data_IF_816471773576
#
_entry.id   IF_816471773576
#
_cell.length_a   1.000
_cell.length_b   1.000
_cell.length_c   1.000
_cell.angle_alpha   90.00
_cell.angle_beta   90.00
_cell.angle_gamma   90.00
#
_symmetry.space_group_name_H-M   'P 1'
#
loop_
_entity.id
_entity.type
_entity.pdbx_description
1 polymer ?
#
# COMPACT_ATOMS: atom_id res chain seq x y z
N UNK A 1 2.32 0.65 -5.13
CA UNK A 1 2.24 1.23 -3.53
C UNK A 1 3.13 -0.61 -3.49
N UNK A 2 4.60 -0.52 -2.88
CA UNK A 2 5.55 -1.49 -2.43
C UNK A 2 5.42 -1.43 -0.64
N UNK A 3 5.50 -3.00 -0.60
CA UNK A 3 5.73 -2.49 1.44
C UNK A 3 6.85 -4.02 1.34
N UNK A 4 7.35 -4.00 2.53
CA UNK A 4 8.06 -5.18 3.19
C UNK A 4 8.23 -5.09 4.68
N UNK A 5 8.56 -6.15 4.98
CA UNK A 5 8.79 -6.49 6.55
C UNK A 5 10.25 -6.27 7.07
N UNK A 6 10.20 -5.07 7.73
CA UNK A 6 11.85 -4.65 8.42
C UNK A 6 11.91 -5.44 9.63
N UNK A 7 12.01 -3.61 10.61
CA UNK A 7 11.51 -3.68 11.62
C UNK A 7 9.54 -3.35 11.97
N UNK A 8 9.17 -3.66 11.41
CA UNK A 8 7.98 -2.91 10.71
C UNK A 8 7.68 -3.32 9.60
N UNK A 9 6.33 -2.64 8.74
CA UNK A 9 6.13 -2.54 7.69
C UNK A 9 6.30 -1.09 6.64
N UNK A 10 7.33 -1.42 6.01
CA UNK A 10 7.99 0.13 5.45
C UNK A 10 6.82 -0.02 4.24
N UNK A 11 6.03 1.04 4.07
CA UNK A 11 5.54 0.95 2.65
C UNK A 11 5.56 2.18 1.82
N UNK A 12 5.69 2.23 0.42
CA UNK A 12 6.26 2.86 -0.24
C UNK A 12 5.53 3.22 -0.93
N UNK A 13 4.67 4.29 -1.41
CA UNK A 13 3.57 4.96 -2.85
C UNK A 13 4.40 5.31 -3.54
N UNK A 14 3.94 5.06 -5.15
CA UNK A 14 4.79 5.96 -5.89
C UNK A 14 3.89 6.43 -6.85
N UNK A 15 4.02 7.55 -7.58
CA UNK A 15 3.81 8.08 -8.69
C UNK A 15 2.73 6.99 -9.79
N UNK A 16 2.10 6.82 -10.60
CA UNK A 16 1.76 5.68 -11.63
C UNK A 16 2.68 6.30 -12.56
N UNK A 17 2.12 8.03 -12.97
CA UNK A 17 2.38 8.27 -14.10
C UNK A 17 3.86 8.47 -14.07
N UNK A 18 4.30 9.06 -12.57
CA UNK A 18 5.95 9.63 -13.07
C UNK A 18 6.66 8.94 -12.62
N UNK A 19 6.34 7.31 -12.12
CA UNK A 19 7.04 6.51 -11.19
C UNK A 19 8.06 7.09 -10.17
N UNK A 20 7.77 8.13 -9.40
CA UNK A 20 8.38 8.96 -8.80
C UNK A 20 7.64 8.74 -7.07
N UNK A 21 8.96 8.50 -6.09
CA UNK A 21 8.44 8.05 -4.94
C UNK A 21 7.61 9.10 -4.21
N UNK A 22 5.91 8.66 -4.14
CA UNK A 22 5.56 10.20 -2.99
C UNK A 22 5.93 10.26 -1.83
N UNK A 23 5.57 8.95 -1.57
CA UNK A 23 5.75 9.14 0.40
C UNK A 23 6.38 7.58 0.67
N UNK A 24 6.80 7.79 1.91
CA UNK A 24 7.32 6.03 2.52
C UNK A 24 6.76 6.73 4.12
N UNK A 25 5.80 5.56 4.48
CA UNK A 25 5.20 5.17 5.72
C UNK A 25 5.75 4.01 5.82
N UNK A 26 5.64 3.89 7.82
CA UNK A 26 5.93 3.44 8.50
C UNK A 26 4.79 2.63 9.31
N UNK A 27 4.20 1.05 8.93
CA UNK A 27 3.43 0.81 10.38
C UNK A 27 3.90 -0.38 11.13
N UNK A 28 3.46 -0.64 12.15
CA UNK A 28 4.26 -1.65 13.03
C UNK A 28 3.32 -2.97 13.13
N UNK A 29 2.11 -2.53 12.54
CA UNK A 29 1.14 -3.85 12.63
C UNK A 29 0.34 -3.83 10.58
N UNK A 30 -0.02 -4.96 10.76
CA UNK A 30 -0.25 -5.68 9.86
C UNK A 30 -1.51 -5.17 9.19
N UNK A 31 -2.76 -4.98 10.54
CA UNK A 31 -3.61 -4.69 9.85
C UNK A 31 -3.75 -3.40 9.67
N UNK A 32 -2.66 -2.06 10.21
CA UNK A 32 -3.11 -1.14 9.27
C UNK A 32 -2.34 -1.30 8.06
N UNK A 33 -1.84 -2.02 7.48
CA UNK A 33 -1.48 -1.98 6.01
C UNK A 33 -2.52 -2.29 5.58
N UNK A 34 -3.13 -3.55 5.82
CA UNK A 34 -4.34 -3.86 5.73
C UNK A 34 -5.68 -2.76 5.19
N UNK A 35 -6.17 -2.46 6.01
CA UNK A 35 -6.62 -0.98 5.97
C UNK A 35 -6.41 -0.20 4.99
N UNK A 36 -5.34 0.02 5.22
CA UNK A 36 -4.47 1.29 4.14
C UNK A 36 -4.92 0.78 2.56
N UNK A 37 -4.49 -0.82 2.10
CA UNK A 37 -4.82 -1.16 0.99
C UNK A 37 -6.17 -1.39 0.89
N UNK A 38 -7.11 -1.64 1.72
CA UNK A 38 -8.80 -1.69 1.55
C UNK A 38 -9.01 -0.19 0.90
N UNK A 39 -9.06 0.68 1.58
CA UNK A 39 -9.19 2.50 1.60
C UNK A 39 -7.86 2.54 -0.02
N UNK A 40 -7.63 2.18 -0.13
CA UNK A 40 -7.12 2.27 -1.48
C UNK A 40 -7.57 1.83 -2.82
N UNK A 41 -8.60 0.92 -2.82
CA UNK A 41 -9.36 -0.05 -3.35
C UNK A 41 -8.43 -1.37 -4.00
N UNK A 42 -7.23 -1.90 -2.83
CA UNK A 42 -6.46 -2.91 -3.39
C UNK A 42 -7.36 -3.98 -3.27
N UNK A 43 -8.27 -4.01 -2.91
CA UNK A 43 -9.26 -5.32 -2.49
C UNK A 43 -10.28 -5.47 -3.06
N UNK A 44 -10.20 -5.29 -4.23
CA UNK A 44 -11.11 -5.28 -5.30
C UNK A 44 -12.30 -6.77 -5.62
N UNK A 45 -11.23 -7.92 -5.14
CA UNK A 45 -11.82 -8.92 -5.36
C UNK A 45 -11.18 -9.87 -4.32
N UNK A 46 -11.62 -11.45 -4.25
CA UNK A 46 -11.12 -12.12 -3.25
C UNK A 46 -9.82 -12.75 -3.52
N UNK A 47 -9.38 -12.48 -5.10
CA UNK A 47 -8.09 -13.13 -5.40
C UNK A 47 -7.33 -11.83 -5.26
N UNK A 48 -7.46 -11.24 -4.84
CA UNK A 48 -6.68 -9.31 -4.90
C UNK A 48 -6.53 -10.00 -2.75
N UNK A 49 -7.66 -10.26 -2.30
CA UNK A 49 -7.29 -10.36 -1.17
C UNK A 49 -6.04 -11.50 -0.91
N UNK A 50 -6.35 -12.56 -1.11
CA UNK A 50 -5.91 -13.62 -1.12
C UNK A 50 -4.27 -13.60 -1.71
N UNK A 51 -4.21 -12.91 -2.89
CA UNK A 51 -2.85 -12.20 -2.84
C UNK A 51 -1.76 -11.53 -2.23
N UNK A 52 -2.88 -10.36 -1.70
CA UNK A 52 -2.09 -9.53 -0.36
C UNK A 52 -1.94 -10.05 1.10
N UNK A 53 -2.73 -11.24 1.33
CA UNK A 53 -2.49 -11.95 2.44
C UNK A 53 -1.34 -12.23 2.48
N UNK A 54 -1.28 -13.13 1.56
CA UNK A 54 -0.02 -14.22 1.21
C UNK A 54 1.42 -13.08 0.65
N UNK A 55 1.58 -11.80 0.08
CA UNK A 55 2.49 -11.08 0.16
C UNK A 55 2.84 -10.42 1.47
N UNK A 56 1.39 -10.33 2.24
CA UNK A 56 2.43 -10.12 3.61
C UNK A 56 2.71 -11.21 4.82
N UNK A 57 2.50 -12.32 4.83
CA UNK A 57 2.63 -14.00 4.90
C UNK A 57 4.70 -13.88 4.19
N UNK A 58 4.54 -13.39 3.25
CA UNK A 58 5.91 -13.22 2.59
C UNK A 58 6.68 -12.38 3.16
N UNK A 59 6.26 -11.65 4.03
CA UNK A 59 7.12 -10.33 4.19
C UNK A 59 6.95 -9.15 3.07
N UNK A 60 6.79 -9.11 2.25
CA UNK A 60 6.85 -8.04 1.22
C UNK A 60 5.90 -8.72 0.17
N UNK A 61 5.62 -7.85 -0.58
CA UNK A 61 4.86 -7.20 -1.68
C UNK A 61 4.45 -5.66 -2.22
N UNK A 62 3.60 -5.93 -3.49
CA UNK A 62 3.33 -4.63 -3.95
C UNK A 62 2.11 -4.73 -4.58
N UNK A 63 1.13 -3.46 -4.30
CA UNK A 63 -0.04 -3.70 -4.75
C UNK A 63 -0.33 -1.85 -6.02
N UNK A 64 -1.55 -2.10 -6.71
CA UNK A 64 -2.15 -0.74 -7.25
C UNK A 64 -2.66 -0.48 -6.57
N UNK A 65 -3.06 0.81 -6.16
CA UNK A 65 -3.96 1.64 -5.43
C UNK A 65 -4.71 2.11 -6.31
N UNK A 66 -6.11 2.31 -6.56
CA UNK A 66 -7.08 3.46 -7.12
C UNK A 66 -7.26 4.60 -5.73
N UNK A 67 -7.01 5.59 -5.88
CA UNK A 67 -6.87 6.51 -4.85
C UNK A 67 -7.21 7.66 -5.66
N UNK A 68 -8.37 7.94 -5.07
CA UNK A 68 -9.40 9.28 -5.81
C UNK A 68 -7.97 10.55 -5.89
N UNK A 69 -8.14 11.53 -6.95
CA UNK A 69 -7.42 12.48 -6.78
C UNK A 69 -7.24 12.98 -5.70
N UNK A 70 -8.60 13.62 -4.39
CA UNK A 70 -8.54 14.13 -3.08
C UNK A 70 -7.61 13.37 -2.06
N UNK A 71 -7.54 11.96 -2.08
CA UNK A 71 -6.49 10.83 -1.26
C UNK A 71 -5.41 11.06 -2.01
N UNK A 72 -5.10 10.90 -2.96
CA UNK A 72 -4.07 10.82 -3.59
C UNK A 72 -2.87 12.28 -3.48
N UNK A 73 -3.88 13.42 -3.67
CA UNK A 73 -3.40 15.07 -3.27
C UNK A 73 -2.87 14.59 -1.63
N UNK A 74 -3.65 14.42 -0.66
CA UNK A 74 -3.49 13.82 0.74
C UNK A 74 -1.84 13.12 1.02
N UNK A 75 -1.71 12.62 0.26
CA UNK A 75 -0.49 11.85 0.43
C UNK A 75 0.72 12.70 0.01
N UNK A 76 0.38 13.54 -1.09
CA UNK A 76 1.57 14.46 -1.83
C UNK A 76 1.31 15.43 -0.49
N UNK A 77 0.77 16.25 -0.08
CA UNK A 77 0.47 16.77 0.74
C UNK A 77 1.11 16.48 2.29
N UNK A 78 2.16 17.42 2.99
CA UNK A 78 2.32 17.19 4.55
C UNK A 78 2.26 18.51 5.21
#
# INVERSE_FOLDING_TARGET
>A
MAFEQKKGWEVIVYDSASQQRIRTLQFQDEGKLLEMVRRGGGLANLEAKQSIERAISDGKGGVFLRLTPEQFAKLKIR
#
